data_IF_716159451134
#
_entry.id   IF_716159451134
#
_cell.length_a   1.000
_cell.length_b   1.000
_cell.length_c   1.000
_cell.angle_alpha   90.00
_cell.angle_beta   90.00
_cell.angle_gamma   90.00
#
_symmetry.space_group_name_H-M   'P 1'
#
loop_
_entity.id
_entity.type
_entity.pdbx_description
1 polymer ?
#
# COMPACT_ATOMS: atom_id res chain seq x y z
N UNK A 1 22.13 -6.71 -4.88
CA UNK A 1 21.77 -5.08 -5.44
C UNK A 1 23.24 -4.46 -5.84
N UNK A 2 24.49 -4.72 -4.98
CA UNK A 2 25.54 -4.64 -5.63
C UNK A 2 25.77 -4.40 -7.40
N UNK A 3 25.87 -5.94 -7.42
CA UNK A 3 25.82 -6.52 -9.26
C UNK A 3 24.60 -5.80 -10.08
N UNK A 4 23.56 -5.62 -9.70
CA UNK A 4 22.72 -4.77 -10.63
C UNK A 4 23.19 -3.39 -11.03
N UNK A 5 23.68 -2.74 -9.92
CA UNK A 5 23.62 -1.32 -10.05
C UNK A 5 25.08 -1.30 -10.68
N UNK A 6 25.73 -2.23 -10.97
CA UNK A 6 27.13 -1.98 -11.74
C UNK A 6 26.93 -2.87 -12.95
N UNK A 7 25.94 -3.27 -13.46
CA UNK A 7 25.53 -3.81 -14.55
C UNK A 7 24.63 -2.73 -15.26
N UNK A 8 24.15 -1.90 -14.57
CA UNK A 8 23.16 -0.61 -15.03
C UNK A 8 24.34 0.24 -15.26
N UNK A 9 25.30 0.41 -14.59
CA UNK A 9 26.27 1.61 -14.92
C UNK A 9 27.30 1.32 -15.73
N UNK A 10 27.48 0.08 -16.48
CA UNK A 10 27.98 -0.55 -16.94
C UNK A 10 27.45 -0.76 -18.54
N UNK A 11 26.01 -0.60 -18.63
CA UNK A 11 25.31 -0.05 -19.72
C UNK A 11 24.86 1.25 -20.08
N UNK A 12 24.77 1.79 -19.21
CA UNK A 12 25.06 3.81 -19.52
C UNK A 12 26.40 3.95 -20.22
N UNK A 13 27.02 3.48 -19.28
CA UNK A 13 28.30 3.33 -20.00
C UNK A 13 28.87 3.08 -21.32
N UNK A 14 28.41 1.96 -21.61
CA UNK A 14 28.47 1.47 -23.05
C UNK A 14 27.79 2.42 -24.24
N UNK A 15 26.69 2.73 -23.63
CA UNK A 15 25.75 3.79 -24.59
C UNK A 15 26.11 5.36 -24.98
N UNK A 16 26.42 5.80 -23.69
CA UNK A 16 27.60 6.89 -23.92
C UNK A 16 28.31 7.05 -24.72
N UNK A 17 29.38 6.14 -24.86
CA UNK A 17 31.06 5.74 -25.17
C UNK A 17 30.76 5.57 -26.73
N UNK A 18 28.99 5.28 -27.19
CA UNK A 18 29.21 4.40 -28.62
C UNK A 18 28.40 6.10 -28.81
N UNK A 19 27.30 6.75 -28.25
CA UNK A 19 27.05 8.24 -28.66
C UNK A 19 27.94 9.37 -29.04
N UNK A 20 28.97 8.82 -28.16
CA UNK A 20 30.43 9.62 -28.12
C UNK A 20 31.54 9.46 -29.63
N UNK A 21 30.96 8.25 -29.96
CA UNK A 21 32.09 8.13 -31.07
C UNK A 21 31.10 8.15 -31.96
N UNK A 22 29.69 8.29 -31.99
CA UNK A 22 29.19 8.16 -33.54
C UNK A 22 28.50 9.72 -34.10
N UNK A 23 28.72 10.81 -32.40
CA UNK A 23 29.00 12.17 -32.64
C UNK A 23 30.11 12.75 -33.29
N UNK A 24 31.39 12.01 -33.15
CA UNK A 24 32.52 12.75 -34.03
C UNK A 24 32.79 12.07 -35.31
N UNK A 25 31.62 11.06 -35.69
CA UNK A 25 32.00 10.02 -36.66
C UNK A 25 31.43 11.46 -38.01
N UNK A 26 31.87 11.63 -39.35
CA UNK A 26 31.59 12.59 -39.97
C UNK A 26 30.28 12.26 -41.22
N UNK A 27 29.18 10.67 -40.75
CA UNK A 27 28.25 10.43 -41.43
C UNK A 27 27.19 10.35 -40.23
N UNK A 28 27.39 11.30 -39.68
CA UNK A 28 26.54 11.35 -38.33
C UNK A 28 24.70 11.31 -38.79
N UNK A 29 24.29 10.49 -38.50
CA UNK A 29 22.84 10.23 -38.76
C UNK A 29 21.99 10.53 -37.61
N UNK A 30 21.09 11.29 -37.82
CA UNK A 30 20.41 12.07 -36.56
C UNK A 30 19.35 11.01 -36.12
N UNK A 31 18.59 10.13 -36.68
CA UNK A 31 18.07 8.79 -36.22
C UNK A 31 18.23 8.31 -35.35
N UNK A 32 19.89 8.02 -35.23
CA UNK A 32 20.65 7.21 -34.52
C UNK A 32 20.39 7.27 -32.77
N UNK A 33 20.27 8.99 -32.98
CA UNK A 33 20.08 9.43 -31.26
C UNK A 33 18.40 8.81 -31.05
N UNK A 34 17.44 8.50 -31.18
CA UNK A 34 16.51 8.20 -31.31
C UNK A 34 16.68 7.16 -30.43
N UNK A 35 17.68 6.19 -30.68
CA UNK A 35 17.17 4.89 -29.64
C UNK A 35 17.89 4.94 -28.25
N UNK A 36 19.19 5.98 -28.12
CA UNK A 36 19.60 6.43 -26.63
C UNK A 36 18.69 7.60 -25.62
N UNK A 37 17.75 8.24 -26.57
CA UNK A 37 16.35 8.76 -25.73
C UNK A 37 15.73 7.22 -25.85
N UNK A 38 15.31 6.52 -26.15
CA UNK A 38 13.96 5.71 -25.79
C UNK A 38 14.97 4.93 -24.99
N UNK A 39 16.06 4.48 -25.07
CA UNK A 39 16.34 4.09 -23.48
C UNK A 39 16.23 4.58 -22.52
N UNK A 40 16.93 5.83 -22.54
CA UNK A 40 16.86 6.35 -21.32
C UNK A 40 15.09 6.51 -20.87
N UNK A 41 14.11 6.81 -21.90
CA UNK A 41 12.74 6.52 -21.00
C UNK A 41 12.16 5.50 -20.68
N UNK A 42 12.65 4.39 -21.22
CA UNK A 42 12.20 2.90 -20.57
C UNK A 42 13.06 2.77 -19.20
N UNK A 43 14.24 3.20 -19.35
CA UNK A 43 14.99 3.26 -18.12
C UNK A 43 14.18 3.97 -16.28
N UNK A 44 13.97 5.02 -17.43
CA UNK A 44 12.85 6.04 -16.07
C UNK A 44 11.55 5.38 -15.94
N UNK A 45 10.99 4.86 -17.04
CA UNK A 45 9.27 4.04 -16.56
C UNK A 45 9.72 2.82 -15.72
N UNK A 46 11.03 1.83 -16.07
CA UNK A 46 11.58 0.49 -15.11
C UNK A 46 11.90 1.41 -13.84
N UNK A 47 12.46 2.33 -13.57
CA UNK A 47 12.71 2.86 -12.08
C UNK A 47 11.52 3.40 -11.78
N UNK A 48 10.64 4.05 -12.10
CA UNK A 48 9.01 4.46 -11.20
C UNK A 48 8.38 3.02 -10.96
N UNK A 49 8.14 2.18 -12.16
CA UNK A 49 7.69 0.72 -11.75
C UNK A 49 7.91 -0.10 -10.69
N UNK A 50 9.50 0.47 -10.38
CA UNK A 50 10.33 -0.68 -9.25
C UNK A 50 10.05 0.49 -8.11
N UNK A 51 10.19 1.85 -7.59
CA UNK A 51 9.76 2.40 -6.61
C UNK A 51 8.39 2.18 -6.30
N UNK A 52 6.88 1.99 -7.36
CA UNK A 52 5.72 1.21 -7.16
C UNK A 52 5.89 0.53 -6.33
N UNK A 53 6.61 -0.72 -6.95
CA UNK A 53 6.57 -1.80 -6.37
C UNK A 53 7.05 -1.97 -5.34
N UNK A 54 8.37 -1.34 -4.89
CA UNK A 54 9.04 -1.39 -3.29
C UNK A 54 7.94 -0.72 -2.31
N UNK A 55 6.83 0.35 -2.54
CA UNK A 55 6.20 0.69 -1.48
C UNK A 55 4.72 0.14 -1.53
N UNK A 56 4.71 -0.73 -2.43
CA UNK A 56 3.47 -1.84 -2.32
C UNK A 56 4.25 -2.88 -1.24
N UNK A 57 5.58 -3.80 -1.41
CA UNK A 57 5.37 -3.91 -0.68
C UNK A 57 6.02 -3.62 0.77
N UNK A 58 6.12 -2.70 1.09
CA UNK A 58 6.41 -2.18 2.29
C UNK A 58 5.22 -1.99 3.10
N UNK A 59 4.05 -1.34 2.42
CA UNK A 59 2.76 -1.53 2.99
C UNK A 59 2.10 -2.60 2.92
N UNK A 60 2.61 -3.59 2.21
CA UNK A 60 2.10 -5.09 2.69
C UNK A 60 2.76 -5.38 3.94
N UNK A 61 4.28 -5.34 4.04
CA UNK A 61 4.86 -5.44 5.29
C UNK A 61 4.16 -4.96 6.58
N UNK A 62 3.97 -3.65 6.37
CA UNK A 62 3.20 -2.91 7.56
C UNK A 62 1.71 -3.75 7.97
N UNK A 63 1.25 -3.91 6.99
CA UNK A 63 -0.34 -4.36 7.09
C UNK A 63 0.03 -5.66 8.04
N UNK A 64 1.19 -6.69 7.55
CA UNK A 64 1.52 -8.13 7.96
C UNK A 64 2.29 -7.73 9.59
N UNK A 65 2.62 -6.95 9.80
CA UNK A 65 3.19 -6.58 11.42
C UNK A 65 2.02 -5.97 11.99
N UNK A 66 0.97 -5.00 11.53
CA UNK A 66 -0.02 -4.53 12.53
C UNK A 66 -0.87 -5.66 13.16
N UNK A 67 -1.44 -6.85 11.97
CA UNK A 67 -2.24 -8.15 11.84
C UNK A 67 -1.49 -9.42 12.59
N UNK A 68 -0.37 -9.13 12.86
CA UNK A 68 0.14 -10.12 13.45
C UNK A 68 -0.18 -10.52 14.87
N UNK A 69 -0.71 -10.11 15.63
CA UNK A 69 -1.19 -10.08 17.12
C UNK A 69 -2.75 -10.05 16.81
N UNK A 70 -3.29 -9.58 15.82
CA UNK A 70 -4.95 -9.77 15.76
C UNK A 70 -5.53 -11.43 16.05
N UNK A 71 -7.01 -11.20 16.85
CA UNK A 71 -7.40 -12.38 16.96
C UNK A 71 -7.74 -12.96 14.98
N UNK A 72 -8.28 -14.31 15.31
CA UNK A 72 -8.88 -15.07 14.15
C UNK A 72 -10.26 -14.05 13.75
N UNK A 73 -10.90 -14.26 12.39
CA UNK A 73 -11.96 -14.04 12.32
C UNK A 73 -13.38 -14.82 13.34
N UNK A 74 -12.95 -15.74 13.31
CA UNK A 74 -13.58 -16.52 14.37
C UNK A 74 -13.88 -16.09 15.83
N UNK A 75 -12.63 -15.86 15.99
CA UNK A 75 -12.12 -15.60 17.84
C UNK A 75 -12.65 -14.37 18.16
N UNK A 76 -13.19 -13.62 17.21
CA UNK A 76 -14.03 -11.63 17.58
C UNK A 76 -14.48 -12.16 18.70
N UNK A 77 -15.89 -12.94 18.62
CA UNK A 77 -16.68 -13.42 19.55
C UNK A 77 -16.24 -12.94 20.92
N UNK A 78 -15.21 -13.63 21.12
CA UNK A 78 -14.10 -14.05 22.65
C UNK A 78 -13.53 -12.55 23.11
N UNK A 79 -12.98 -11.54 21.94
CA UNK A 79 -12.31 -10.74 22.79
C UNK A 79 -13.12 -9.22 23.02
N UNK A 80 -12.32 -8.86 24.36
CA UNK A 80 -13.46 -7.38 24.92
C UNK A 80 -13.54 -6.25 23.86
N UNK A 81 -13.93 -5.92 24.32
CA UNK A 81 -15.00 -4.20 23.90
C UNK A 81 -13.55 -3.32 23.38
N UNK A 82 -12.74 -3.04 24.47
CA UNK A 82 -11.64 -2.21 24.46
C UNK A 82 -10.50 -3.05 23.05
N UNK A 83 -10.91 -4.11 23.06
CA UNK A 83 -9.72 -4.81 21.75
C UNK A 83 -10.29 -4.59 20.05
N UNK A 84 -11.53 -4.82 20.66
CA UNK A 84 -12.30 -4.61 19.08
C UNK A 84 -12.23 -2.92 18.76
N UNK A 85 -12.12 -2.04 19.89
CA UNK A 85 -12.00 -1.09 19.48
C UNK A 85 -10.93 -0.79 18.93
N UNK A 86 -9.83 -1.00 19.66
CA UNK A 86 -8.27 -1.08 19.40
C UNK A 86 -7.92 -1.58 17.97
N UNK A 87 -8.69 -2.80 17.51
CA UNK A 87 -8.39 -3.24 16.29
C UNK A 87 -9.42 -2.10 15.27
N UNK A 88 -10.22 -1.48 14.92
CA UNK A 88 -10.89 -0.64 14.61
C UNK A 88 -9.79 0.69 14.11
N UNK A 89 -9.76 1.03 15.86
CA UNK A 89 -8.62 2.72 15.26
C UNK A 89 -7.29 2.15 14.62
N UNK A 90 -6.57 0.98 15.05
CA UNK A 90 -5.32 0.41 14.48
C UNK A 90 -5.55 0.72 12.75
N UNK A 91 -6.84 -0.23 12.51
CA UNK A 91 -7.08 -0.40 10.95
C UNK A 91 -7.52 1.39 10.42
N UNK A 92 -7.91 2.11 11.21
CA UNK A 92 -8.34 3.00 10.77
C UNK A 92 -6.86 4.23 10.69
N UNK A 93 -5.78 4.34 11.23
CA UNK A 93 -4.93 4.68 11.19
C UNK A 93 -3.86 4.73 10.27
N UNK A 94 -4.26 2.98 9.85
CA UNK A 94 -3.25 2.81 8.84
C UNK A 94 -3.56 3.12 7.49
N UNK A 95 -5.10 3.53 7.54
CA UNK A 95 -6.10 2.93 6.17
C UNK A 95 -5.95 4.87 6.01
N UNK A 96 -5.78 5.85 6.90
CA UNK A 96 -5.57 7.22 6.68
C UNK A 96 -4.13 7.51 6.53
N UNK A 97 -3.01 7.01 6.72
CA UNK A 97 -1.73 6.72 6.59
C UNK A 97 -1.68 6.18 4.98
N UNK A 98 -2.56 5.37 4.47
CA UNK A 98 -2.43 5.11 2.89
C UNK A 98 -3.76 5.34 2.14
N UNK A 99 -4.07 6.64 2.55
CA UNK A 99 -5.21 6.98 2.12
C UNK A 99 -4.99 7.48 0.59
N UNK A 100 -4.12 7.92 -0.12
CA UNK A 100 -3.55 7.87 -1.26
C UNK A 100 -3.66 7.31 -2.10
N UNK A 101 -3.20 5.60 -1.98
CA UNK A 101 -3.29 4.42 -2.34
C UNK A 101 -4.14 3.60 -2.48
N UNK A 102 -4.84 3.82 -1.42
CA UNK A 102 -6.41 2.96 -0.70
C UNK A 102 -7.77 3.71 -0.66
N UNK A 103 -7.54 4.78 -1.69
CA UNK A 103 -9.20 5.57 -1.63
C UNK A 103 -10.31 5.23 -1.01
N UNK A 104 -11.05 4.20 -1.85
CA UNK A 104 -12.26 3.83 -2.14
C UNK A 104 -12.29 2.79 -0.94
N UNK A 105 -10.83 1.85 -0.11
CA UNK A 105 -11.27 1.25 0.61
C UNK A 105 -11.23 1.98 2.17
N UNK A 106 -10.61 3.16 1.54
CA UNK A 106 -10.64 3.93 3.29
C UNK A 106 -12.33 4.71 3.51
N UNK A 107 -12.81 4.92 2.08
CA UNK A 107 -14.17 5.58 1.92
C UNK A 107 -15.23 4.38 2.79
N UNK A 108 -14.98 3.47 2.34
CA UNK A 108 -16.15 2.05 2.55
C UNK A 108 -15.57 1.85 3.70
N UNK A 109 -14.26 1.79 4.30
CA UNK A 109 -14.28 1.88 5.82
C UNK A 109 -14.86 3.03 6.38
N UNK A 110 -15.06 4.01 6.53
CA UNK A 110 -15.36 5.19 7.02
C UNK A 110 -17.03 5.37 7.01
N UNK A 111 -17.21 4.59 6.24
CA UNK A 111 -18.73 5.09 5.45
C UNK A 111 -19.71 4.19 6.80
N UNK A 112 -18.72 2.70 6.43
CA UNK A 112 -19.18 1.45 7.70
C UNK A 112 -19.17 1.91 9.00
N UNK A 113 -18.18 2.77 9.40
CA UNK A 113 -17.58 3.28 10.86
C UNK A 113 -18.74 3.69 11.22
N UNK A 114 -18.92 4.91 10.60
CA UNK A 114 -20.10 6.05 10.46
C UNK A 114 -21.74 5.72 10.62
N UNK A 115 -21.86 4.43 9.84
CA UNK A 115 -22.73 3.89 9.78
C UNK A 115 -23.70 3.35 10.81
N UNK A 116 -22.30 2.56 11.30
CA UNK A 116 -22.66 1.61 12.80
C UNK A 116 -22.09 2.00 13.84
N UNK A 117 -21.46 2.63 13.83
CA UNK A 117 -20.81 3.31 15.42
C UNK A 117 -21.45 5.07 15.70
N UNK A 118 -21.97 5.77 14.51
CA UNK A 118 -22.08 6.60 15.11
C UNK A 118 -21.28 7.47 15.63
N UNK A 119 -22.05 8.58 16.34
CA UNK A 119 -21.71 9.53 17.35
C UNK A 119 -21.23 8.34 18.69
N UNK A 120 -20.29 7.69 18.87
CA UNK A 120 -19.94 6.61 20.04
C UNK A 120 -20.79 7.56 20.86
N UNK A 121 -22.08 7.23 21.37
CA UNK A 121 -22.52 8.06 23.11
C UNK A 121 -22.37 6.30 23.60
N UNK A 122 -21.86 6.22 24.64
CA UNK A 122 -21.90 5.01 25.57
C UNK A 122 -23.52 4.66 25.89
N UNK A 123 -24.12 3.78 25.39
CA UNK A 123 -25.86 3.69 25.34
C UNK A 123 -25.92 2.85 26.87
N UNK A 124 -27.36 3.74 27.90
CA UNK A 124 -26.99 2.99 28.87
C UNK A 124 -28.18 2.10 29.25
N UNK A 125 -29.12 1.79 28.43
CA UNK A 125 -29.67 0.34 28.37
C UNK A 125 -29.29 -0.82 27.91
N UNK A 126 -29.64 -1.76 28.88
CA UNK A 126 -29.19 -3.24 28.40
C UNK A 126 -29.39 -3.90 27.00
N UNK A 127 -30.69 -4.11 26.75
CA UNK A 127 -30.87 -4.11 25.05
C UNK A 127 -29.99 -3.29 23.72
N UNK A 128 -29.59 -2.24 24.32
CA UNK A 128 -29.02 -1.05 23.48
C UNK A 128 -27.34 -1.86 23.51
N UNK A 129 -27.04 -2.65 24.92
CA UNK A 129 -25.82 -2.77 24.56
C UNK A 129 -25.30 -3.83 23.72
N UNK A 130 -26.16 -4.83 23.70
CA UNK A 130 -26.42 -6.04 22.93
C UNK A 130 -25.81 -5.57 21.57
N UNK A 131 -26.86 -4.70 21.08
CA UNK A 131 -26.60 -4.02 20.00
C UNK A 131 -25.24 -3.10 19.23
N UNK A 132 -24.88 -2.66 20.60
CA UNK A 132 -23.46 -2.35 21.12
C UNK A 132 -22.08 -3.23 20.53
N UNK A 133 -22.64 -4.14 20.89
CA UNK A 133 -21.44 -5.13 20.97
C UNK A 133 -21.85 -6.12 19.20
N UNK A 134 -22.60 -5.65 18.92
CA UNK A 134 -22.98 -6.29 17.68
C UNK A 134 -22.42 -5.62 16.04
N UNK A 135 -22.76 -4.22 16.36
CA UNK A 135 -21.83 -3.51 15.72
C UNK A 135 -20.83 -2.93 15.40
N UNK A 136 -20.26 -3.25 16.99
CA UNK A 136 -18.40 -3.00 16.65
C UNK A 136 -18.02 -4.82 16.88
N UNK A 137 -18.37 -5.59 16.74
CA UNK A 137 -17.84 -7.42 15.86
C UNK A 137 -18.38 -6.93 14.47
N UNK A 138 -19.28 -7.11 14.02
CA UNK A 138 -19.23 -6.27 12.59
C UNK A 138 -18.08 -5.17 11.77
N UNK A 139 -17.77 -4.54 12.60
CA UNK A 139 -17.00 -3.30 11.72
C UNK A 139 -14.99 -4.10 12.14
N UNK A 140 -15.02 -4.45 13.60
CA UNK A 140 -13.99 -5.41 13.75
C UNK A 140 -13.35 -6.43 12.77
N UNK A 141 -14.50 -6.87 12.27
CA UNK A 141 -14.61 -8.22 11.47
C UNK A 141 -14.46 -7.52 9.93
N UNK A 142 -15.11 -6.40 9.52
CA UNK A 142 -14.87 -5.52 8.44
C UNK A 142 -13.30 -5.30 8.07
N UNK A 143 -12.58 -5.10 9.72
CA UNK A 143 -11.21 -3.85 9.55
C UNK A 143 -10.27 -5.26 9.62
N UNK A 144 -10.42 -6.32 10.03
CA UNK A 144 -9.41 -7.82 10.11
C UNK A 144 -9.31 -7.99 8.86
N UNK A 145 -10.66 -8.37 7.49
CA UNK A 145 -10.85 -8.46 6.71
C UNK A 145 -10.13 -7.82 5.77
N UNK A 146 -10.24 -6.52 5.99
CA UNK A 146 -9.61 -5.47 5.13
C UNK A 146 -7.75 -5.48 4.79
N UNK A 147 -7.27 -5.31 6.38
CA UNK A 147 -5.98 -5.56 6.74
C UNK A 147 -5.53 -6.55 5.73
N UNK A 148 -6.30 -7.87 6.03
CA UNK A 148 -5.46 -9.47 5.32
C UNK A 148 -5.88 -9.41 4.11
N UNK A 149 -6.76 -8.92 3.34
CA UNK A 149 -6.61 -8.56 2.26
C UNK A 149 -5.81 -7.47 1.65
N UNK A 150 -5.29 -6.69 2.24
CA UNK A 150 -4.32 -6.01 1.66
C UNK A 150 -2.87 -6.25 2.47
N UNK A 151 -2.77 -7.58 3.25
CA UNK A 151 -1.40 -8.02 3.31
C UNK A 151 -1.18 -9.00 1.90
N UNK A 152 -2.25 -10.08 1.32
CA UNK A 152 -1.75 -10.45 0.34
C UNK A 152 -1.17 -9.90 -1.25
#
# INVERSE_FOLDING_TARGET
MIWLILSTLSSLLSIFLWIREELNNSKFNRSKLAYPIVFILLSLIAIYQYFQLTEIKEIKTEAAVISTNWPKLEEIKFITKGERLGIILACQTFLEKHKSRFPDTYSDFQALKKGRLGDYKSKTNSSDKYAEYEDLEDVCGAAITIINNLKK
#
